data_IF_063114955956
#
_entry.id   IF_063114955956
#
_cell.length_a   1.000
_cell.length_b   1.000
_cell.length_c   1.000
_cell.angle_alpha   90.00
_cell.angle_beta   90.00
_cell.angle_gamma   90.00
#
_symmetry.space_group_name_H-M   'P 1'
#
loop_
_entity.id
_entity.type
_entity.pdbx_description
1 polymer ?
#
# COMPACT_ATOMS: atom_id res chain seq x y z
N UNK A 1 -18.05 10.02 -19.28
CA UNK A 1 -17.48 10.07 -17.85
C UNK A 1 -16.07 11.58 -17.96
N UNK A 2 -16.37 12.37 -17.10
CA UNK A 2 -15.64 13.22 -17.15
C UNK A 2 -13.86 12.73 -16.25
N UNK A 3 -12.78 12.88 -16.76
CA UNK A 3 -11.40 12.70 -16.32
C UNK A 3 -11.55 12.45 -14.52
N UNK A 4 -11.63 12.97 -14.13
CA UNK A 4 -11.69 13.13 -12.65
C UNK A 4 -12.38 11.87 -11.91
N UNK A 5 -13.74 11.68 -12.61
CA UNK A 5 -14.77 11.04 -12.14
C UNK A 5 -14.16 9.61 -12.66
N UNK A 6 -13.42 9.44 -13.44
CA UNK A 6 -12.94 8.04 -13.90
C UNK A 6 -11.75 7.95 -13.10
N UNK A 7 -10.90 8.86 -12.52
CA UNK A 7 -9.98 9.02 -11.43
C UNK A 7 -10.35 8.22 -10.09
N UNK A 8 -11.28 9.23 -10.14
CA UNK A 8 -11.66 8.69 -8.33
C UNK A 8 -12.46 7.42 -8.68
N UNK A 9 -13.11 6.75 -9.56
CA UNK A 9 -13.95 5.48 -9.49
C UNK A 9 -12.29 4.55 -9.73
N UNK A 10 -11.41 4.69 -10.18
CA UNK A 10 -10.53 3.75 -10.46
C UNK A 10 -9.75 3.66 -8.97
N UNK A 11 -9.12 4.74 -8.34
CA UNK A 11 -8.61 5.06 -7.07
C UNK A 11 -9.67 4.28 -6.00
N UNK A 12 -10.96 4.25 -5.59
CA UNK A 12 -12.00 3.76 -4.87
C UNK A 12 -11.98 2.22 -4.92
N UNK A 13 -12.02 2.16 -6.71
CA UNK A 13 -12.63 0.38 -6.93
C UNK A 13 -11.08 -0.51 -7.02
N UNK A 14 -9.89 0.06 -6.82
CA UNK A 14 -8.54 -0.73 -6.81
C UNK A 14 -8.58 -0.42 -5.27
N UNK A 15 -8.74 0.47 -4.71
CA UNK A 15 -8.62 0.56 -3.05
C UNK A 15 -9.07 -0.39 -2.13
N UNK A 16 -10.44 -0.71 -2.55
CA UNK A 16 -11.59 -1.44 -2.44
C UNK A 16 -11.17 -2.81 -2.22
N UNK A 17 -10.87 -3.36 -3.94
CA UNK A 17 -10.40 -4.77 -4.17
C UNK A 17 -8.99 -5.05 -3.19
N UNK A 18 -8.31 -4.03 -3.39
CA UNK A 18 -7.12 -4.50 -2.83
C UNK A 18 -6.98 -4.49 -1.35
N UNK A 19 -7.98 -3.94 -0.66
CA UNK A 19 -8.38 -3.92 0.95
C UNK A 19 -8.91 -5.81 1.04
N UNK A 20 -9.92 -5.63 0.45
CA UNK A 20 -10.52 -7.30 0.42
C UNK A 20 -9.57 -8.47 0.17
N UNK A 21 -8.75 -8.37 -0.82
CA UNK A 21 -7.87 -9.25 -0.57
C UNK A 21 -6.71 -9.65 0.18
N UNK A 22 -6.49 -8.17 0.68
CA UNK A 22 -5.24 -8.10 1.43
C UNK A 22 -5.81 -8.73 3.08
N UNK A 23 -7.32 -8.26 3.43
CA UNK A 23 -7.48 -8.84 4.38
C UNK A 23 -7.65 -10.55 4.65
N UNK A 24 -8.13 -10.88 3.39
CA UNK A 24 -8.12 -12.21 2.92
C UNK A 24 -7.18 -12.92 3.55
N UNK A 25 -6.29 -12.32 2.48
CA UNK A 25 -4.64 -13.26 3.03
C UNK A 25 -4.29 -13.23 4.11
N UNK A 26 -5.33 -12.08 4.98
CA UNK A 26 -3.92 -12.03 6.40
C UNK A 26 -4.29 -12.86 6.74
N UNK A 27 -6.21 -13.08 6.98
CA UNK A 27 -6.47 -14.25 7.79
C UNK A 27 -6.30 -15.52 7.18
N UNK A 28 -5.80 -15.98 6.26
CA UNK A 28 -5.56 -17.49 5.50
C UNK A 28 -4.46 -17.26 5.95
N UNK A 29 -3.20 -16.68 5.74
CA UNK A 29 -1.89 -17.45 6.25
C UNK A 29 -1.84 -17.07 7.54
N UNK A 30 -2.17 -16.03 8.07
CA UNK A 30 -2.17 -16.21 10.24
C UNK A 30 -0.91 -16.02 10.28
N UNK A 31 0.13 -14.92 9.69
CA UNK A 31 1.36 -15.35 9.73
C UNK A 31 1.78 -14.22 10.90
N UNK A 32 2.91 -14.58 12.13
CA UNK A 32 2.98 -14.17 13.06
C UNK A 32 4.35 -12.73 12.67
N UNK A 33 4.09 -11.71 13.93
CA UNK A 33 4.66 -10.34 13.99
C UNK A 33 6.34 -10.48 13.95
N UNK A 34 6.99 -9.55 13.60
CA UNK A 34 8.61 -9.66 13.89
C UNK A 34 8.76 -10.05 15.38
N UNK A 35 7.60 -9.19 16.42
CA UNK A 35 7.92 -9.63 17.58
C UNK A 35 7.81 -11.10 18.55
N UNK A 36 6.96 -11.66 17.69
CA UNK A 36 6.79 -12.79 17.98
C UNK A 36 8.08 -14.05 17.46
N UNK A 37 8.83 -13.22 16.07
CA UNK A 37 10.04 -13.95 16.31
C UNK A 37 11.14 -13.45 17.41
N UNK A 38 11.37 -12.40 17.53
CA UNK A 38 12.55 -11.84 18.45
C UNK A 38 12.21 -12.00 20.30
N UNK A 39 11.23 -12.17 20.41
CA UNK A 39 10.90 -12.29 21.89
C UNK A 39 11.54 -13.04 22.71
N UNK A 40 12.04 -14.41 21.66
CA UNK A 40 12.38 -15.76 22.52
C UNK A 40 13.90 -15.46 21.83
N UNK A 41 14.60 -14.74 21.61
CA UNK A 41 16.52 -14.49 21.74
C UNK A 41 16.85 -13.16 22.40
N UNK A 42 15.53 -11.82 22.54
CA UNK A 42 15.80 -11.10 23.28
C UNK A 42 14.06 -10.42 23.54
N UNK A 43 14.21 -10.88 24.99
CA UNK A 43 12.73 -10.44 25.87
C UNK A 43 12.67 -8.95 26.08
N UNK A 44 13.56 -8.54 26.10
CA UNK A 44 13.42 -7.01 26.28
C UNK A 44 13.12 -6.11 25.00
N UNK A 45 13.08 -6.38 23.88
CA UNK A 45 12.83 -5.81 22.60
C UNK A 45 11.49 -5.87 22.60
N UNK A 46 11.29 -4.34 21.57
CA UNK A 46 9.50 -4.11 21.95
C UNK A 46 9.45 -3.36 20.67
N UNK A 47 8.44 -3.74 19.56
CA UNK A 47 8.37 -2.82 19.04
C UNK A 47 7.84 -0.88 18.92
N UNK A 48 7.92 -0.56 17.93
CA UNK A 48 7.45 1.01 18.43
C UNK A 48 5.74 0.58 18.52
N UNK A 49 5.27 -0.10 17.57
CA UNK A 49 3.74 -0.01 17.63
C UNK A 49 3.27 -1.36 17.10
N UNK A 50 2.03 -1.85 18.11
CA UNK A 50 1.63 -3.46 17.74
C UNK A 50 0.19 -3.18 16.91
N UNK A 51 -0.07 -4.53 16.12
CA UNK A 51 -1.51 -4.59 15.57
C UNK A 51 -1.92 -5.78 16.14
N UNK A 52 -3.17 -5.57 16.15
CA UNK A 52 -4.14 -7.10 16.84
C UNK A 52 -4.59 -8.03 15.67
N UNK A 53 -3.67 -8.06 14.47
CA UNK A 53 -4.09 -8.99 13.91
C UNK A 53 -2.90 -9.36 12.61
N UNK A 54 -2.44 -10.68 12.19
CA UNK A 54 -1.67 -10.95 11.36
C UNK A 54 -0.74 -10.06 10.62
N UNK A 55 0.56 -10.81 10.16
CA UNK A 55 1.46 -10.00 9.65
C UNK A 55 1.51 -9.57 8.33
N UNK A 56 0.89 -10.42 7.57
CA UNK A 56 1.43 -10.64 6.33
C UNK A 56 -0.26 -11.05 5.41
N UNK A 57 -0.60 -10.28 4.50
CA UNK A 57 0.53 -8.94 3.65
C UNK A 57 0.27 -7.74 4.74
N UNK A 58 1.09 -6.40 4.31
CA UNK A 58 0.84 -5.35 4.62
C UNK A 58 0.16 -4.63 4.14
N UNK A 59 -1.02 -4.31 5.45
CA UNK A 59 -2.23 -3.48 5.09
C UNK A 59 -1.78 -2.09 4.05
N UNK A 60 -1.02 -1.42 4.95
CA UNK A 60 -0.32 -0.45 4.18
C UNK A 60 -0.16 -0.18 2.76
N UNK A 61 1.36 -1.05 2.78
CA UNK A 61 1.48 -1.32 1.10
C UNK A 61 0.80 -2.11 0.71
N UNK A 62 -0.10 -2.81 0.41
CA UNK A 62 -1.12 -2.95 -0.59
C UNK A 62 -1.84 -1.80 -0.52
N UNK A 63 -2.57 -1.10 0.33
CA UNK A 63 -3.35 0.09 -0.23
C UNK A 63 -2.63 0.93 -0.50
N UNK A 64 -1.23 1.77 -0.46
CA UNK A 64 -0.49 2.71 -1.00
C UNK A 64 -0.51 2.77 -2.44
N UNK A 65 0.37 1.15 -2.09
CA UNK A 65 0.76 0.64 -3.94
C UNK A 65 -0.44 0.48 -4.84
N UNK A 66 -1.53 0.24 -4.48
CA UNK A 66 -2.89 0.05 -5.35
C UNK A 66 -3.30 1.89 -5.83
N UNK A 67 -3.43 2.88 -5.09
CA UNK A 67 -3.42 4.07 -5.09
C UNK A 67 -2.68 4.79 -6.02
N UNK A 68 -0.98 4.49 -5.29
CA UNK A 68 -0.58 5.25 -6.34
C UNK A 68 -0.21 4.65 -7.52
N UNK A 69 -0.13 3.38 -7.55
CA UNK A 69 -0.35 2.58 -8.92
C UNK A 69 -0.93 3.16 -9.51
N UNK A 70 -2.82 3.42 -9.53
CA UNK A 70 -3.28 4.08 -10.32
C UNK A 70 -3.21 5.53 -10.65
N UNK A 71 -2.40 6.32 -9.91
CA UNK A 71 -1.76 7.92 -10.22
C UNK A 71 -0.94 7.76 -10.69
N UNK A 72 -0.17 6.73 -10.74
CA UNK A 72 1.00 5.96 -11.88
C UNK A 72 0.65 6.06 -13.23
N UNK A 73 -0.70 5.12 -13.24
CA UNK A 73 -1.21 4.75 -14.61
C UNK A 73 -2.28 6.21 -15.44
N UNK A 74 -2.68 7.50 -14.60
CA UNK A 74 -3.10 8.44 -15.19
C UNK A 74 -1.94 9.62 -15.23
N UNK A 75 -0.95 9.77 -14.56
CA UNK A 75 -0.19 10.82 -14.76
C UNK A 75 1.26 10.55 -15.13
N UNK A 76 1.15 9.23 -15.13
CA UNK A 76 2.88 8.74 -14.99
C UNK A 76 3.83 9.25 -14.06
N UNK A 77 5.13 8.31 -13.61
CA UNK A 77 5.51 8.26 -12.33
C UNK A 77 6.35 9.30 -11.89
N UNK A 78 6.58 9.78 -12.94
CA UNK A 78 7.50 11.58 -12.64
C UNK A 78 6.94 12.77 -12.73
N UNK A 79 5.98 12.89 -11.01
CA UNK A 79 5.11 13.62 -11.33
C UNK A 79 5.45 14.15 -9.20
N UNK A 80 6.23 15.47 -9.41
CA UNK A 80 6.39 16.16 -8.36
C UNK A 80 5.36 17.00 -7.16
N UNK A 81 4.77 15.85 -5.86
CA UNK A 81 3.95 16.69 -5.32
C UNK A 81 4.21 16.28 -3.60
N UNK A 82 3.49 16.94 -2.92
CA UNK A 82 3.53 17.21 -1.52
C UNK A 82 2.62 16.40 -0.42
N UNK A 83 2.68 15.63 -0.33
CA UNK A 83 2.02 15.14 1.50
C UNK A 83 1.52 15.48 2.86
N UNK A 84 0.99 15.97 3.08
CA UNK A 84 0.79 16.86 4.66
C UNK A 84 -0.43 15.35 4.93
N UNK A 85 0.32 15.61 6.67
CA UNK A 85 -0.36 14.62 7.88
C UNK A 85 -0.57 16.00 8.97
N UNK A 86 -1.33 15.90 9.82
CA UNK A 86 -1.74 16.30 10.85
C UNK A 86 -0.80 15.26 11.88
N UNK A 87 -0.17 14.45 11.93
CA UNK A 87 0.16 13.43 12.51
C UNK A 87 1.63 14.18 12.65
N UNK A 88 2.66 14.98 11.49
CA UNK A 88 3.35 15.25 10.91
C UNK A 88 3.63 16.85 11.72
N UNK A 89 2.67 17.41 12.71
CA UNK A 89 2.90 18.49 13.02
C UNK A 89 2.37 19.69 12.03
N UNK A 90 2.00 18.99 10.84
CA UNK A 90 1.61 20.24 9.40
C UNK A 90 2.52 19.70 8.49
N UNK A 91 3.89 19.86 8.73
CA UNK A 91 4.49 19.62 7.90
C UNK A 91 4.38 18.83 6.66
N UNK A 92 5.04 19.15 5.49
CA UNK A 92 4.46 18.74 4.05
C UNK A 92 6.28 18.06 3.70
N UNK A 93 5.89 16.62 3.12
CA UNK A 93 6.80 16.42 3.01
C UNK A 93 6.65 16.02 0.85
N UNK A 94 7.82 16.00 0.39
CA UNK A 94 7.78 16.10 -0.76
C UNK A 94 8.54 14.80 -1.62
N UNK A 95 7.87 14.53 -2.65
CA UNK A 95 8.62 13.52 -3.63
C UNK A 95 8.53 13.76 -5.20
N UNK A 96 9.43 13.04 -5.64
CA UNK A 96 9.58 13.75 -7.13
C UNK A 96 8.71 12.51 -7.99
N UNK A 97 9.06 11.25 -7.47
CA UNK A 97 7.85 10.35 -8.13
C UNK A 97 7.12 9.50 -7.51
N UNK A 98 5.62 8.94 -7.89
CA UNK A 98 4.57 8.40 -7.36
C UNK A 98 5.46 7.15 -6.61
N UNK A 99 6.33 5.88 -7.25
CA UNK A 99 6.81 5.64 -6.55
C UNK A 99 7.36 5.63 -4.94
N UNK A 100 7.69 6.98 -4.68
CA UNK A 100 9.39 7.20 -4.10
C UNK A 100 8.32 6.83 -2.70
N UNK A 101 7.33 7.08 -2.29
CA UNK A 101 6.36 6.60 -1.13
C UNK A 101 6.59 5.36 -0.60
N UNK A 102 6.30 4.04 -1.25
CA UNK A 102 6.54 3.25 -1.43
C UNK A 102 7.71 2.87 -0.37
N UNK A 103 8.57 2.87 -0.96
CA UNK A 103 10.41 2.86 -0.43
C UNK A 103 10.25 3.05 0.99
N UNK A 104 10.00 4.37 1.58
CA UNK A 104 10.13 5.32 2.56
C UNK A 104 9.22 4.14 3.45
N UNK A 105 7.50 4.23 2.90
CA UNK A 105 6.66 3.42 3.61
C UNK A 105 7.42 1.60 3.89
N UNK A 106 7.83 1.41 3.18
CA UNK A 106 8.59 -0.65 3.67
C UNK A 106 9.80 -0.16 4.84
N UNK A 107 10.55 0.47 4.74
CA UNK A 107 11.77 0.96 5.78
C UNK A 107 10.82 1.43 7.09
N UNK A 108 9.58 1.99 7.06
CA UNK A 108 9.11 2.60 8.04
C UNK A 108 8.29 1.70 8.97
N UNK A 109 8.11 0.71 7.94
CA UNK A 109 6.91 -0.18 8.60
C UNK A 109 8.21 -1.45 9.13
N UNK A 110 8.72 -1.92 8.70
CA UNK A 110 10.02 -2.21 9.52
C UNK A 110 10.90 -1.69 10.64
N UNK A 111 11.24 -0.34 10.56
CA UNK A 111 11.60 -0.10 11.76
C UNK A 111 10.35 0.34 12.98
N UNK A 112 9.10 -0.11 12.59
CA UNK A 112 8.46 -0.07 13.79
C UNK A 112 8.62 -1.21 14.27
N UNK A 113 9.05 -2.44 14.00
CA UNK A 113 8.66 -3.66 14.20
C UNK A 113 7.79 -4.11 13.91
N UNK A 114 6.98 -3.81 12.88
CA UNK A 114 5.50 -4.58 12.04
C UNK A 114 5.19 -5.50 11.59
N UNK A 115 6.27 -5.17 10.09
CA UNK A 115 6.71 -6.06 9.31
C UNK A 115 7.69 -6.82 8.74
N UNK A 116 7.46 -7.60 8.15
CA UNK A 116 8.84 -8.21 7.58
C UNK A 116 8.86 -7.80 6.44
N UNK A 117 10.31 -7.77 5.85
CA UNK A 117 10.53 -7.37 4.60
C UNK A 117 9.68 -7.44 3.45
N UNK A 118 10.03 -8.46 3.38
CA UNK A 118 9.30 -9.93 2.24
C UNK A 118 7.94 -9.31 2.45
N UNK A 119 7.22 -9.18 3.52
CA UNK A 119 6.34 -8.96 3.47
C UNK A 119 5.33 -7.91 2.86
N UNK A 120 5.97 -6.93 3.27
CA UNK A 120 6.06 -5.57 2.83
C UNK A 120 6.70 -5.48 0.90
N UNK A 121 7.13 -6.11 0.50
CA UNK A 121 7.36 -6.15 -0.79
C UNK A 121 6.40 -6.79 -1.16
N UNK A 122 6.24 -7.90 -0.98
CA UNK A 122 4.73 -8.62 -1.69
C UNK A 122 3.25 -8.33 -1.83
N UNK A 123 3.24 -7.15 -0.73
CA UNK A 123 2.14 -6.21 -0.42
C UNK A 123 2.19 -5.69 -1.57
N UNK A 124 3.40 -4.47 -2.32
CA UNK A 124 3.46 -3.89 -3.18
C UNK A 124 3.28 -4.28 -4.43
N UNK A 125 3.29 -5.95 -4.64
CA UNK A 125 2.95 -6.68 -5.49
C UNK A 125 2.00 -7.12 -6.00
N UNK A 126 0.80 -7.22 -4.72
CA UNK A 126 -0.56 -7.94 -4.91
C UNK A 126 -0.86 -6.51 -5.21
N UNK A 127 -0.59 -4.96 -4.32
CA UNK A 127 -1.67 -3.58 -4.92
C UNK A 127 -1.82 -3.78 -6.72
N UNK A 128 -0.39 -3.51 -6.92
CA UNK A 128 -0.18 -3.45 -8.54
C UNK A 128 -0.41 -4.32 -9.46
N UNK A 129 -0.81 -6.12 -9.02
CA UNK A 129 -1.64 -6.94 -9.14
C UNK A 129 -3.06 -6.18 -9.55
N UNK A 130 -3.86 -5.47 -8.46
CA UNK A 130 -4.81 -5.87 -8.46
C UNK A 130 -5.09 -4.49 -9.74
N UNK A 131 -4.37 -3.45 -9.82
CA UNK A 131 -4.48 -1.57 -10.44
C UNK A 131 -4.49 -2.32 -12.11
N UNK A 132 -3.25 -3.39 -12.21
CA UNK A 132 -2.75 -4.14 -13.65
C UNK A 132 -4.37 -4.75 -14.09
N UNK A 133 -5.07 -5.59 -12.90
CA UNK A 133 -6.31 -6.06 -13.49
C UNK A 133 -7.60 -5.26 -14.12
N UNK A 134 -7.83 -4.17 -12.90
CA UNK A 134 -8.62 -3.34 -12.89
C UNK A 134 -8.17 -2.78 -14.70
N UNK A 135 -7.16 -2.02 -14.78
CA UNK A 135 -6.70 -1.22 -16.03
C UNK A 135 -6.83 -2.20 -17.22
N UNK A 136 -7.09 -3.50 -16.97
CA UNK A 136 -7.42 -4.83 -18.17
C UNK A 136 -8.75 -4.95 -18.64
N UNK A 137 -9.73 -4.84 -17.34
CA UNK A 137 -11.15 -5.12 -17.62
C UNK A 137 -12.15 -4.23 -17.06
N UNK A 138 -11.56 -2.88 -16.67
CA UNK A 138 -12.34 -1.76 -16.06
C UNK A 138 -12.41 -0.54 -16.78
N UNK A 139 -13.22 0.16 -17.05
CA UNK A 139 -12.91 1.55 -17.37
C UNK A 139 -12.33 1.84 -18.96
N UNK A 140 -12.53 0.64 -19.66
CA UNK A 140 -11.76 0.82 -20.96
C UNK A 140 -12.19 1.93 -21.85
N UNK A 141 -11.84 2.24 -23.04
CA UNK A 141 -12.28 3.24 -23.82
C UNK A 141 -13.55 2.62 -24.49
N UNK A 142 -14.68 3.15 -24.75
CA UNK A 142 -16.07 2.55 -25.05
C UNK A 142 -15.42 3.06 -26.65
N UNK A 143 -16.05 1.93 -27.26
CA UNK A 143 -15.63 1.63 -28.88
C UNK A 143 -16.08 2.68 -29.48
N UNK A 144 -15.63 3.36 -30.61
CA UNK A 144 -16.90 4.53 -31.40
C UNK A 144 -17.74 3.19 -32.66
N UNK A 145 -19.04 3.23 -31.86
CA UNK A 145 -19.62 2.54 -32.54
C UNK A 145 -20.31 3.70 -34.00
#
# INVERSE_FOLDING_TARGET
MGETARLLGMLNLAGADTAINCWNDKYYWDFWRPWNAIQPTDPSWTPLFTAPYPEHPSGHLCLDSAHLGVLQMFFGNNVSFGVTSSRFGGETRFFNRFSDPLEEIVEARICAGLHFRTGDEQSVTLGGNVVRYMAEHYFQPVGNH
#
